data_IF_782281955758
#
_entry.id   IF_782281955758
#
_cell.length_a   1.000
_cell.length_b   1.000
_cell.length_c   1.000
_cell.angle_alpha   90.00
_cell.angle_beta   90.00
_cell.angle_gamma   90.00
#
_symmetry.space_group_name_H-M   'P 1'
#
loop_
_entity.id
_entity.type
_entity.pdbx_description
1 polymer ?
#
# COMPACT_ATOMS: atom_id res chain seq x y z
N UNK A 1 -6.97 -13.28 18.63
CA UNK A 1 -6.26 -11.80 18.04
C UNK A 1 -5.28 -11.81 18.29
N UNK A 2 -4.00 -12.30 17.49
CA UNK A 2 -2.84 -11.78 17.79
C UNK A 2 -2.39 -10.34 17.28
N UNK A 3 -2.55 -9.48 18.29
CA UNK A 3 -1.96 -8.46 18.43
C UNK A 3 -1.14 -7.94 17.51
N UNK A 4 -0.82 -7.26 16.72
CA UNK A 4 0.24 -6.72 15.38
C UNK A 4 1.50 -6.27 16.96
N UNK A 5 2.47 -7.08 17.34
CA UNK A 5 3.37 -6.90 18.23
C UNK A 5 4.16 -6.19 17.74
N UNK A 6 4.50 -5.12 18.73
CA UNK A 6 5.67 -3.78 18.45
C UNK A 6 7.12 -4.39 17.60
N UNK A 7 6.51 -5.04 16.37
CA UNK A 7 7.75 -5.61 15.53
C UNK A 7 8.17 -4.35 14.85
N UNK A 8 9.00 -3.46 15.70
CA UNK A 8 10.08 -2.86 15.67
C UNK A 8 10.84 -3.23 14.72
N UNK A 9 11.08 -3.50 13.03
CA UNK A 9 12.19 -3.77 12.35
C UNK A 9 13.64 -3.54 13.10
N UNK A 10 14.50 -4.04 12.80
CA UNK A 10 15.67 -4.48 13.59
C UNK A 10 16.42 -3.10 13.79
N UNK A 11 17.27 -2.35 14.27
CA UNK A 11 18.11 -1.48 14.57
C UNK A 11 18.05 -0.42 15.91
N UNK A 12 19.00 0.56 15.91
CA UNK A 12 18.82 1.73 17.04
C UNK A 12 17.54 2.31 16.66
N UNK A 13 17.68 3.11 17.73
CA UNK A 13 16.82 4.24 17.57
C UNK A 13 17.21 5.37 16.82
N UNK A 14 16.58 6.41 16.19
CA UNK A 14 16.82 7.52 15.21
C UNK A 14 18.03 8.40 16.68
N UNK A 15 18.49 8.83 15.74
CA UNK A 15 19.41 9.84 16.77
C UNK A 15 18.91 11.49 16.91
N UNK A 16 19.38 12.06 17.50
CA UNK A 16 18.50 14.15 17.53
C UNK A 16 19.23 14.39 15.98
N UNK A 17 20.12 14.18 15.76
CA UNK A 17 20.37 14.58 14.49
C UNK A 17 19.63 14.18 13.02
N UNK A 18 19.32 12.67 13.26
CA UNK A 18 18.18 12.50 12.11
C UNK A 18 17.21 12.87 12.47
N UNK A 19 16.25 13.00 13.26
CA UNK A 19 14.88 13.54 13.51
C UNK A 19 15.22 14.80 13.35
N UNK A 20 16.23 16.18 13.47
CA UNK A 20 16.63 17.28 12.90
C UNK A 20 16.47 17.62 11.38
N UNK A 21 17.13 16.38 10.83
CA UNK A 21 16.98 16.47 9.24
C UNK A 21 15.16 15.85 8.93
N UNK A 22 15.07 15.30 9.06
CA UNK A 22 13.69 14.76 9.02
C UNK A 22 12.70 15.77 8.76
N UNK A 23 12.74 16.47 10.57
CA UNK A 23 11.73 17.77 10.67
C UNK A 23 11.98 18.81 9.13
N UNK A 24 13.47 18.91 9.04
CA UNK A 24 13.79 20.12 7.82
C UNK A 24 13.61 19.87 6.44
N UNK A 25 13.46 18.70 6.23
CA UNK A 25 13.05 17.83 4.91
C UNK A 25 11.34 17.52 4.90
N UNK A 26 10.69 17.73 5.84
CA UNK A 26 9.24 17.76 6.12
C UNK A 26 8.90 19.20 5.73
N UNK A 27 9.30 20.63 6.15
CA UNK A 27 9.33 21.75 6.18
C UNK A 27 9.63 22.03 4.60
N UNK A 28 11.02 21.20 3.76
CA UNK A 28 11.37 21.90 2.94
C UNK A 28 10.47 20.98 1.99
N UNK A 29 10.12 20.24 1.58
CA UNK A 29 9.78 18.81 0.80
C UNK A 29 8.32 19.04 0.79
N UNK A 30 7.99 20.04 -0.93
CA UNK A 30 6.27 19.80 -0.84
C UNK A 30 5.74 18.51 -0.95
N UNK A 31 5.86 17.29 -1.45
CA UNK A 31 5.90 16.44 -1.78
C UNK A 31 4.60 16.32 -2.54
N UNK A 32 4.62 16.90 -3.41
CA UNK A 32 3.33 17.18 -4.57
C UNK A 32 2.82 15.35 -5.31
N UNK A 33 3.82 14.44 -5.34
CA UNK A 33 3.13 12.53 -6.14
C UNK A 33 2.32 12.14 -4.75
N UNK A 34 2.63 12.73 -3.07
CA UNK A 34 2.27 11.76 -2.48
C UNK A 34 0.69 12.50 -2.38
N UNK A 35 0.57 14.12 -2.69
CA UNK A 35 -0.64 14.46 -2.48
C UNK A 35 -1.34 14.37 -3.47
N UNK A 36 -1.49 13.72 -4.57
CA UNK A 36 -1.95 13.41 -5.78
C UNK A 36 -2.62 11.97 -6.08
N UNK A 37 -2.36 11.10 -4.50
CA UNK A 37 -3.49 10.09 -3.85
C UNK A 37 -4.65 10.48 -3.41
N UNK A 38 -5.36 10.22 -4.78
CA UNK A 38 -6.86 10.60 -4.66
C UNK A 38 -8.32 9.87 -4.05
N UNK A 39 -7.33 8.39 -4.14
CA UNK A 39 -8.57 7.38 -3.91
C UNK A 39 -8.00 6.32 -2.58
N UNK A 40 -9.24 5.88 -1.60
CA UNK A 40 -8.63 5.07 -0.43
C UNK A 40 -9.57 3.61 -0.74
N UNK A 41 -9.00 3.08 -0.64
CA UNK A 41 -9.51 1.47 -0.23
C UNK A 41 -9.49 0.71 0.94
N UNK A 42 -10.05 0.36 1.74
CA UNK A 42 -9.70 -1.14 2.51
C UNK A 42 -10.06 -2.08 2.35
N UNK A 43 -9.29 -3.22 2.36
CA UNK A 43 -9.19 -4.12 1.37
C UNK A 43 -8.70 -5.57 2.90
N UNK A 44 -8.96 -6.76 2.84
CA UNK A 44 -8.66 -7.85 3.58
C UNK A 44 -8.15 -8.28 2.59
N UNK A 45 -6.35 -8.52 3.38
CA UNK A 45 -5.39 -9.41 2.31
C UNK A 45 -6.02 -10.83 3.22
N UNK A 46 -4.99 -11.44 2.62
CA UNK A 46 -5.04 -13.00 2.96
C UNK A 46 -4.06 -13.78 2.74
N UNK A 47 -2.87 -14.48 3.31
CA UNK A 47 -2.09 -15.01 3.69
C UNK A 47 -1.97 -16.07 2.77
N UNK A 48 -1.30 -16.33 0.95
CA UNK A 48 -1.37 -17.12 0.71
C UNK A 48 -1.08 -18.53 1.14
N UNK A 49 -0.19 -18.87 2.33
CA UNK A 49 0.00 -19.75 3.15
C UNK A 49 -0.71 -20.02 4.69
N UNK A 50 -1.43 -18.96 4.75
CA UNK A 50 -2.65 -18.93 6.05
C UNK A 50 -3.75 -18.49 5.65
N UNK A 51 -4.78 -19.22 4.90
CA UNK A 51 -5.96 -18.29 4.96
C UNK A 51 -6.95 -18.20 6.25
N UNK A 52 -6.53 -18.43 7.20
CA UNK A 52 -7.40 -18.32 8.47
C UNK A 52 -7.05 -16.79 9.20
N UNK A 53 -5.49 -16.53 8.66
CA UNK A 53 -5.27 -14.99 9.18
C UNK A 53 -5.28 -13.72 7.66
N UNK A 54 -6.48 -12.78 8.34
CA UNK A 54 -6.94 -12.02 7.50
C UNK A 54 -5.99 -10.69 7.91
N UNK A 55 -5.85 -9.57 7.07
CA UNK A 55 -4.86 -8.64 7.18
C UNK A 55 -6.08 -7.39 6.95
N UNK A 56 -5.94 -6.23 7.47
CA UNK A 56 -6.36 -5.06 6.97
C UNK A 56 -5.61 -4.78 6.35
N UNK A 57 -6.29 -4.15 5.00
CA UNK A 57 -4.96 -3.08 3.96
C UNK A 57 -5.62 -2.33 3.94
N UNK A 58 -4.75 -0.70 3.23
CA UNK A 58 -5.01 0.47 3.60
C UNK A 58 -4.45 0.79 2.27
N UNK A 59 -5.00 1.10 1.09
CA UNK A 59 -4.68 1.11 0.20
C UNK A 59 -4.76 2.84 -0.37
N UNK A 60 -3.82 3.54 -0.48
CA UNK A 60 -3.97 4.77 -1.30
C UNK A 60 -3.25 4.86 -2.66
N UNK A 61 -4.13 5.41 -3.49
CA UNK A 61 -4.30 5.13 -4.61
C UNK A 61 -3.97 6.25 -5.79
N UNK A 62 -3.21 6.78 -6.08
CA UNK A 62 -3.21 7.22 -7.81
C UNK A 62 -3.81 6.38 -8.79
N UNK A 63 -4.49 7.12 -9.81
CA UNK A 63 -4.75 6.76 -10.89
C UNK A 63 -3.95 7.68 -11.75
N UNK A 64 -3.11 6.99 -12.34
CA UNK A 64 -2.25 7.25 -13.71
C UNK A 64 -2.40 7.78 -14.76
N UNK A 65 -3.97 6.61 -15.57
CA UNK A 65 -4.54 6.84 -16.86
C UNK A 65 -6.09 6.14 -16.23
N UNK A 66 -6.96 5.87 -17.12
CA UNK A 66 -7.93 5.01 -17.58
C UNK A 66 -7.59 3.34 -17.19
N UNK A 67 -6.41 2.74 -17.29
CA UNK A 67 -5.77 1.57 -17.47
C UNK A 67 -4.89 1.20 -16.16
N UNK A 68 -4.56 2.21 -15.46
CA UNK A 68 -3.79 2.06 -14.80
C UNK A 68 -3.22 3.06 -13.19
N UNK A 69 -3.57 1.95 -11.65
CA UNK A 69 -3.54 3.09 -11.00
C UNK A 69 -2.26 1.76 -10.29
N UNK A 70 -1.92 3.13 -9.08
CA UNK A 70 -0.22 3.19 -8.25
C UNK A 70 -1.29 3.19 -7.28
N UNK A 71 -0.29 2.11 -5.91
CA UNK A 71 -1.04 2.14 -4.73
C UNK A 71 -0.19 2.08 -3.74
N UNK A 72 0.27 2.98 -2.51
CA UNK A 72 0.75 2.48 -1.24
C UNK A 72 -0.41 2.05 -0.63
N UNK A 73 0.20 0.06 -0.28
CA UNK A 73 -0.48 -0.29 1.08
C UNK A 73 -0.11 0.01 2.12
N UNK A 74 -0.91 0.04 3.38
CA UNK A 74 -0.35 0.46 5.06
C UNK A 74 -1.04 -1.24 5.87
N UNK A 75 -1.00 -1.46 6.54
CA UNK A 75 -0.97 -2.40 7.59
C UNK A 75 -1.95 -1.24 8.24
N UNK A 76 -2.23 -0.28 8.54
CA UNK A 76 -3.32 0.80 9.14
C UNK A 76 -3.56 2.41 8.66
N UNK A 77 -4.33 2.31 8.98
CA UNK A 77 -4.51 4.07 8.54
C UNK A 77 -4.09 4.82 9.60
N UNK A 78 -3.74 4.41 10.52
CA UNK A 78 -3.20 5.30 11.69
C UNK A 78 -1.98 6.22 11.25
N UNK A 79 -1.71 7.40 11.79
CA UNK A 79 -0.16 7.97 11.43
C UNK A 79 1.51 7.17 11.81
N UNK A 80 1.02 5.90 11.96
CA UNK A 80 2.10 4.99 12.75
C UNK A 80 1.89 4.22 11.34
N UNK A 81 1.19 3.91 10.49
CA UNK A 81 1.03 2.62 9.80
C UNK A 81 2.33 2.31 9.12
N UNK A 82 2.31 0.95 9.13
CA UNK A 82 3.63 0.86 8.01
C UNK A 82 2.62 0.09 6.68
N UNK A 83 4.08 0.84 5.92
CA UNK A 83 4.07 0.87 4.19
C UNK A 83 4.19 -0.60 4.44
N UNK A 84 3.72 -1.71 3.96
CA UNK A 84 3.38 -3.09 3.52
C UNK A 84 3.59 -3.74 2.22
N UNK A 85 3.50 -2.56 0.93
CA UNK A 85 3.51 -2.84 -0.26
C UNK A 85 3.20 -1.96 -1.20
N UNK A 86 3.41 -2.09 -2.24
CA UNK A 86 3.25 -1.12 -3.52
C UNK A 86 2.78 -1.90 -4.65
N UNK A 87 1.77 -1.76 -4.85
CA UNK A 87 0.82 -1.98 -6.02
C UNK A 87 0.43 -1.49 -7.61
N UNK A 88 0.11 -2.15 -8.54
CA UNK A 88 -0.44 -2.02 -9.82
C UNK A 88 -1.70 -2.31 -10.12
N UNK A 89 -2.76 -1.76 -10.29
CA UNK A 89 -3.63 -2.26 -11.15
C UNK A 89 -3.86 -1.72 -12.02
N UNK A 90 -3.56 -3.15 -13.38
CA UNK A 90 -3.79 -2.73 -14.92
C UNK A 90 -5.18 -3.04 -15.25
N UNK A 91 -5.80 -3.15 -16.41
CA UNK A 91 -6.54 -3.66 -16.93
C UNK A 91 -7.02 -4.78 -17.64
N UNK A 92 -7.64 -5.75 -17.85
CA UNK A 92 -7.63 -6.81 -18.79
C UNK A 92 -6.80 -6.52 -20.05
N UNK A 93 -7.25 -5.22 -20.89
CA UNK A 93 -6.35 -5.12 -21.60
C UNK A 93 -5.12 -4.86 -22.02
N UNK A 94 -4.47 -4.57 -20.81
CA UNK A 94 -2.93 -4.23 -20.49
C UNK A 94 -2.49 -6.00 -19.96
N UNK A 95 -2.64 -6.46 -19.47
CA UNK A 95 -2.60 -7.96 -18.52
C UNK A 95 -2.64 -8.52 -19.92
N UNK A 96 -3.76 -9.02 -20.63
CA UNK A 96 -3.62 -9.53 -22.02
C UNK A 96 -2.36 -9.63 -22.91
N UNK A 97 -1.90 -8.46 -22.91
CA UNK A 97 -1.07 -7.88 -23.80
C UNK A 97 0.58 -8.23 -23.40
N UNK A 98 -0.02 -8.49 -21.92
CA UNK A 98 1.82 -8.92 -21.06
C UNK A 98 2.44 -10.51 -21.77
N UNK A 99 3.49 -10.48 -21.64
CA UNK A 99 4.09 -11.26 -21.72
C UNK A 99 3.89 -12.57 -20.73
N UNK A 100 3.27 -14.27 -21.12
CA UNK A 100 3.16 -14.76 -20.81
C UNK A 100 3.71 -15.32 -19.21
N UNK A 101 5.19 -14.70 -19.11
CA UNK A 101 5.83 -15.37 -18.40
C UNK A 101 5.72 -13.86 -17.35
N UNK A 102 5.34 -13.06 -17.56
CA UNK A 102 4.80 -11.62 -16.66
C UNK A 102 3.02 -11.85 -16.02
N UNK A 103 2.48 -12.30 -17.31
CA UNK A 103 1.10 -12.68 -16.96
C UNK A 103 0.87 -13.30 -15.38
N UNK A 104 2.14 -14.57 -15.02
CA UNK A 104 1.86 -15.37 -13.80
C UNK A 104 2.03 -15.08 -12.80
N UNK A 105 2.63 -13.52 -12.49
CA UNK A 105 3.41 -12.68 -11.78
C UNK A 105 2.68 -11.80 -11.12
N UNK A 106 1.25 -12.09 -11.88
CA UNK A 106 -0.02 -11.31 -11.56
C UNK A 106 -1.35 -12.18 -10.89
N UNK A 107 -2.10 -11.38 -9.97
CA UNK A 107 -3.22 -12.21 -9.67
C UNK A 107 -4.67 -11.06 -9.93
N UNK A 108 -5.45 -11.59 -9.96
CA UNK A 108 -7.26 -11.03 -9.96
C UNK A 108 -7.51 -10.42 -8.43
N UNK A 109 -7.82 -9.01 -8.85
CA UNK A 109 -7.97 -8.55 -7.86
C UNK A 109 -9.55 -8.90 -7.22
N UNK A 110 -10.40 -9.45 -8.07
CA UNK A 110 -11.77 -10.10 -7.56
C UNK A 110 -11.84 -10.49 -6.75
N UNK A 111 -11.29 -11.08 -5.79
CA UNK A 111 -11.02 -11.99 -4.72
C UNK A 111 -11.01 -10.96 -2.96
N UNK A 112 -10.76 -9.43 -3.30
CA UNK A 112 -10.42 -8.95 -2.41
C UNK A 112 -12.07 -8.49 -2.05
N UNK A 113 -12.56 -8.47 -0.96
CA UNK A 113 -13.53 -7.65 -0.68
C UNK A 113 -13.26 -6.41 -0.52
N UNK A 114 -13.44 -5.30 -1.17
CA UNK A 114 -13.78 -4.33 -0.81
C UNK A 114 -14.77 -3.82 0.21
N UNK A 115 -14.52 -3.13 1.02
CA UNK A 115 -15.44 -2.56 1.66
C UNK A 115 -14.99 -0.73 1.43
N UNK A 116 -15.44 -0.32 -0.07
CA UNK A 116 -15.26 1.25 -0.42
C UNK A 116 -16.42 1.35 0.72
N UNK A 117 -15.77 2.52 1.40
CA UNK A 117 -16.92 3.46 2.48
C UNK A 117 -17.31 4.23 1.43
N UNK A 118 -18.64 3.94 1.39
CA UNK A 118 -19.68 5.02 0.87
C UNK A 118 -19.93 6.70 1.33
N UNK A 119 -19.57 7.44 0.88
CA UNK A 119 -20.22 8.57 1.02
C UNK A 119 -19.22 9.77 -0.32
#
# INVERSE_FOLDING_TARGET
MPSFGDHRPPGEPMTMGQHMIDKGAQILQSLKPLKQMSQYACTFALYSHDMTSQIETHHFITRVNQDFLQCAVYDSDHAQGRLIGVEYIVSDRIFEALPPEEQKLWHPHVYEVALASQF
#
